data_IF_637403895658
#
_entry.id   IF_637403895658
#
_cell.length_a   1.000
_cell.length_b   1.000
_cell.length_c   1.000
_cell.angle_alpha   90.00
_cell.angle_beta   90.00
_cell.angle_gamma   90.00
#
_symmetry.space_group_name_H-M   'P 1'
#
loop_
_entity.id
_entity.type
_entity.pdbx_description
1 polymer ?
#
# COMPACT_ATOMS: atom_id res chain seq x y z
N UNK A 1 18.18 -8.00 9.29
CA UNK A 1 16.81 -7.65 9.45
C UNK A 1 15.94 -7.82 8.55
N UNK A 2 15.07 -8.52 7.88
CA UNK A 2 14.53 -8.44 6.44
C UNK A 2 13.22 -7.33 6.33
N UNK A 3 13.57 -6.49 5.41
CA UNK A 3 11.85 -5.58 5.51
C UNK A 3 11.32 -6.35 4.62
N UNK A 4 10.04 -6.38 5.20
CA UNK A 4 9.15 -7.40 4.27
C UNK A 4 8.26 -6.08 3.58
N UNK A 5 8.22 -6.56 2.28
CA UNK A 5 7.64 -4.73 1.15
C UNK A 5 6.00 -5.31 0.96
N UNK A 6 5.58 -4.07 1.03
CA UNK A 6 3.72 -4.78 0.03
C UNK A 6 4.14 -4.19 -1.04
N UNK A 7 3.97 -4.86 -2.21
CA UNK A 7 3.76 -4.34 -3.55
C UNK A 7 1.94 -3.92 -3.75
N UNK A 8 1.27 -2.90 -3.41
CA UNK A 8 -0.05 -2.80 -3.93
C UNK A 8 -0.33 -2.52 -5.30
N UNK A 9 -0.26 -3.54 -6.01
CA UNK A 9 -0.78 -3.77 -7.46
C UNK A 9 -2.19 -3.07 -8.22
N UNK A 10 -1.76 -2.19 -9.28
CA UNK A 10 -2.92 -1.76 -9.84
C UNK A 10 -3.13 -2.11 -11.29
N UNK A 11 -3.98 -2.02 -12.22
CA UNK A 11 -3.99 -2.00 -13.41
C UNK A 11 -3.59 -1.22 -14.42
N UNK A 12 -3.59 0.32 -13.59
CA UNK A 12 -2.53 1.32 -14.31
C UNK A 12 -0.98 0.63 -13.57
N UNK A 13 -0.16 1.05 -14.55
CA UNK A 13 1.37 1.16 -13.94
C UNK A 13 1.62 2.24 -13.06
N UNK A 14 1.04 3.11 -13.39
CA UNK A 14 1.67 4.72 -12.63
C UNK A 14 1.04 4.35 -11.07
N UNK A 15 0.05 3.98 -11.01
CA UNK A 15 -0.71 3.43 -9.69
C UNK A 15 -0.13 2.29 -8.79
N UNK A 16 0.99 1.85 -9.15
CA UNK A 16 1.58 0.72 -8.07
C UNK A 16 2.21 1.44 -6.99
N UNK A 17 1.86 0.93 -6.10
CA UNK A 17 2.99 1.36 -4.85
C UNK A 17 3.76 0.58 -4.13
N UNK A 18 4.03 0.80 -3.27
CA UNK A 18 4.74 0.14 -2.50
C UNK A 18 5.19 0.77 -0.98
N UNK A 19 4.88 -0.51 -0.13
CA UNK A 19 5.05 0.59 1.44
C UNK A 19 5.79 -0.61 1.87
N UNK A 20 6.31 -0.02 3.10
CA UNK A 20 6.85 -1.25 4.23
C UNK A 20 6.12 -1.50 5.14
N UNK A 21 5.87 -2.61 5.25
CA UNK A 21 4.78 -3.41 6.08
C UNK A 21 6.16 -2.91 8.09
N UNK A 22 5.08 -2.40 8.75
CA UNK A 22 5.82 -2.45 10.29
C UNK A 22 6.53 -3.57 10.67
N UNK A 23 7.05 -3.49 11.61
CA UNK A 23 7.73 -4.79 12.39
C UNK A 23 7.15 -5.20 12.86
N UNK A 24 6.28 -4.74 13.82
CA UNK A 24 4.95 -5.53 14.60
C UNK A 24 3.92 -5.79 14.04
N UNK A 25 3.71 -6.39 12.79
CA UNK A 25 2.48 -7.21 11.86
C UNK A 25 2.81 -7.77 11.61
N UNK A 26 2.24 -9.14 11.18
CA UNK A 26 2.53 -10.14 10.68
C UNK A 26 1.74 -9.62 9.01
N UNK A 27 2.36 -10.62 8.17
CA UNK A 27 1.78 -10.22 6.83
C UNK A 27 0.39 -10.36 6.58
N UNK A 28 -0.13 -11.37 7.03
CA UNK A 28 -1.60 -11.52 7.43
C UNK A 28 -2.62 -10.13 8.04
N UNK A 29 -1.81 -9.88 8.71
CA UNK A 29 -2.53 -8.86 9.53
C UNK A 29 -2.26 -7.33 8.97
N UNK A 30 -1.27 -7.66 8.26
CA UNK A 30 -0.73 -6.24 7.25
C UNK A 30 -1.77 -6.42 5.72
N UNK A 31 -1.74 -7.49 5.37
CA UNK A 31 -2.77 -7.32 4.21
C UNK A 31 -4.00 -7.02 4.71
N UNK A 32 -4.85 -7.16 5.75
CA UNK A 32 -6.08 -6.96 6.26
C UNK A 32 -5.86 -5.95 5.86
N UNK A 33 -5.67 -5.31 6.83
CA UNK A 33 -5.50 -3.56 7.25
C UNK A 33 -4.94 -2.92 6.21
N UNK A 34 -4.55 -3.14 5.27
CA UNK A 34 -4.50 -2.54 3.89
C UNK A 34 -5.64 -2.57 2.94
N UNK A 35 -5.84 -3.85 2.90
CA UNK A 35 -7.09 -4.11 2.14
C UNK A 35 -8.15 -3.41 2.72
N UNK A 36 -8.90 -3.23 4.08
CA UNK A 36 -9.58 -2.35 4.80
C UNK A 36 -9.98 -1.02 4.42
N UNK A 37 -8.44 -0.79 4.69
CA UNK A 37 -8.18 0.54 4.03
C UNK A 37 -8.05 1.49 3.09
N UNK A 38 -7.75 0.92 2.15
CA UNK A 38 -8.57 0.67 0.45
C UNK A 38 -10.19 0.91 0.32
N UNK A 39 -10.13 0.16 0.46
CA UNK A 39 -12.20 -0.40 0.69
C UNK A 39 -12.53 0.82 1.09
N UNK A 40 -12.38 1.00 2.67
CA UNK A 40 -12.91 2.07 3.12
C UNK A 40 -12.44 3.64 2.51
N UNK A 41 -11.51 4.21 1.86
CA UNK A 41 -11.36 5.14 0.85
C UNK A 41 -12.11 5.09 -0.54
N UNK A 42 -12.46 3.93 -1.07
CA UNK A 42 -12.98 3.80 -2.22
C UNK A 42 -14.53 3.82 -1.98
N UNK A 43 -15.07 3.54 -0.36
CA UNK A 43 -16.77 3.24 -0.18
C UNK A 43 -16.90 4.84 0.46
N UNK A 44 -15.81 5.59 0.67
CA UNK A 44 -16.07 7.22 1.55
C UNK A 44 -16.01 8.31 0.62
N UNK A 45 -14.97 8.26 -0.72
CA UNK A 45 -15.07 8.73 -1.59
C UNK A 45 -14.98 8.22 -3.40
N UNK A 46 -15.92 8.19 -3.93
CA UNK A 46 -15.63 7.69 -5.11
C UNK A 46 -14.49 8.48 -6.29
N UNK A 47 -14.02 9.97 -5.62
CA UNK A 47 -12.44 10.46 -6.35
C UNK A 47 -11.68 10.17 -5.07
N UNK A 48 -11.39 9.35 -4.60
CA UNK A 48 -10.14 9.40 -3.44
C UNK A 48 -8.86 9.24 -4.95
N UNK A 49 -7.91 9.61 -3.25
CA UNK A 49 -6.62 9.93 -3.94
C UNK A 49 -6.16 8.93 -3.39
N UNK A 50 -4.65 8.75 -4.07
CA UNK A 50 -3.60 8.31 -2.82
C UNK A 50 -3.35 8.74 -1.90
N UNK A 51 -3.26 9.77 -1.61
CA UNK A 51 -2.72 10.57 -0.31
C UNK A 51 -3.84 10.29 0.74
N UNK A 52 -4.90 10.40 0.51
CA UNK A 52 -5.99 9.72 1.15
C UNK A 52 -5.97 8.26 2.11
N UNK A 53 -5.53 6.79 1.38
CA UNK A 53 -5.12 5.63 1.34
C UNK A 53 -3.53 5.86 2.37
N UNK A 54 -2.77 6.59 1.87
CA UNK A 54 -1.23 6.80 2.34
C UNK A 54 -1.16 7.25 3.70
N UNK A 55 -2.01 8.35 3.89
CA UNK A 55 -2.06 8.74 5.08
C UNK A 55 -2.83 7.59 6.47
N UNK A 56 -3.97 7.37 5.94
CA UNK A 56 -4.62 6.27 6.65
C UNK A 56 -3.79 4.85 6.53
N UNK A 57 -2.68 4.10 5.59
CA UNK A 57 -1.51 3.60 6.13
C UNK A 57 -0.05 4.11 6.77
N UNK A 58 -0.28 5.33 6.77
CA UNK A 58 1.13 5.75 7.61
C UNK A 58 0.20 6.11 9.37
N UNK A 59 -1.01 6.06 9.58
CA UNK A 59 -1.27 6.27 10.20
C UNK A 59 -1.25 4.52 11.38
N UNK A 60 -1.20 3.60 10.37
CA UNK A 60 -1.12 1.96 11.22
C UNK A 60 0.26 1.65 10.96
N UNK A 61 1.23 2.70 10.82
CA UNK A 61 2.60 2.42 10.93
C UNK A 61 3.45 1.88 9.56
N UNK A 62 2.38 1.51 8.72
CA UNK A 62 2.91 1.49 7.16
C UNK A 62 3.96 2.61 6.78
N UNK A 63 4.76 2.61 5.59
CA UNK A 63 5.82 3.79 5.09
C UNK A 63 5.75 3.43 3.54
N UNK A 64 5.05 4.74 3.26
CA UNK A 64 4.79 4.90 1.56
C UNK A 64 6.55 4.74 1.17
N UNK A 65 6.42 4.40 0.06
CA UNK A 65 8.36 4.35 -0.66
C UNK A 65 7.91 4.54 -1.69
N UNK A 66 8.96 5.63 -2.04
CA UNK A 66 9.32 5.97 -3.77
C UNK A 66 9.94 4.57 -3.73
N UNK A 67 9.64 4.21 -5.58
CA UNK A 67 9.91 3.57 -6.28
C UNK A 67 9.45 3.64 -7.54
N UNK A 68 10.81 3.08 -8.77
CA UNK A 68 10.60 2.90 -10.18
C UNK A 68 10.09 1.03 -10.26
N UNK A 69 9.36 0.98 -11.68
CA UNK A 69 8.62 0.31 -12.31
C UNK A 69 9.91 -0.19 -12.78
N UNK A 70 10.75 -1.42 -13.09
CA UNK A 70 11.61 -2.12 -13.90
C UNK A 70 11.55 -2.45 -14.70
N UNK A 71 12.47 -2.96 -15.76
CA UNK A 71 11.66 -3.73 -16.52
C UNK A 71 10.62 -5.14 -16.23
N UNK A 72 10.19 -5.77 -17.72
CA UNK A 72 9.43 -6.82 -16.89
C UNK A 72 10.57 -7.99 -17.43
N UNK A 73 10.43 -8.54 -16.06
CA UNK A 73 11.45 -10.05 -16.55
C UNK A 73 11.49 -10.86 -17.38
N UNK A 74 9.77 -10.71 -17.55
CA UNK A 74 9.68 -12.06 -18.96
C UNK A 74 8.35 -12.06 -20.04
#
# INVERSE_FOLDING_TARGET
MSETLMLLPSAQFERIRVVRIPDDLDTNEAYRFATGIIAQAEESNADFVWEDIAEALEARGFEPLAHILGPELD
#
